data_IF_719578956689
#
_entry.id   IF_719578956689
#
_cell.length_a   1.000
_cell.length_b   1.000
_cell.length_c   1.000
_cell.angle_alpha   90.00
_cell.angle_beta   90.00
_cell.angle_gamma   90.00
#
_symmetry.space_group_name_H-M   'P 1'
#
loop_
_entity.id
_entity.type
_entity.pdbx_description
1 polymer ?
#
# COMPACT_ATOMS: atom_id res chain seq x y z
N UNK A 1 -18.51 -12.34 -5.14
CA UNK A 1 -17.18 -11.50 -4.78
C UNK A 1 -16.13 -10.95 -6.02
N UNK A 2 -15.99 -10.20 -6.02
CA UNK A 2 -15.79 -8.93 -6.94
C UNK A 2 -14.02 -9.15 -6.85
N UNK A 3 -13.32 -9.64 -7.99
CA UNK A 3 -11.89 -9.39 -8.20
C UNK A 3 -11.35 -8.20 -8.93
N UNK A 4 -10.65 -7.36 -8.29
CA UNK A 4 -9.76 -6.24 -9.14
C UNK A 4 -8.14 -6.37 -9.19
N UNK A 5 -7.96 -6.28 -10.09
CA UNK A 5 -6.36 -7.08 -10.79
C UNK A 5 -5.93 -5.61 -11.40
N UNK A 6 -4.62 -5.64 -11.09
CA UNK A 6 -3.45 -4.60 -12.14
C UNK A 6 -2.99 -3.61 -10.89
N UNK A 7 -2.17 -2.70 -11.18
CA UNK A 7 -2.19 -1.27 -10.66
C UNK A 7 -2.37 -0.72 -10.96
N UNK A 8 -2.42 0.56 -10.48
CA UNK A 8 -2.57 2.06 -10.95
C UNK A 8 -1.87 2.72 -11.47
N UNK A 9 -1.66 3.90 -11.84
CA UNK A 9 -0.49 4.63 -12.42
C UNK A 9 0.45 5.01 -11.74
N UNK A 10 -0.21 5.22 -10.11
CA UNK A 10 0.98 5.51 -9.14
C UNK A 10 0.64 4.75 -7.71
N UNK A 11 1.61 5.18 -7.04
CA UNK A 11 1.37 4.55 -5.52
C UNK A 11 -0.13 5.25 -4.82
N UNK A 12 -0.39 6.05 -5.04
CA UNK A 12 -0.95 7.26 -4.45
C UNK A 12 -2.40 6.39 -5.58
N UNK A 13 -2.29 6.26 -6.99
CA UNK A 13 -3.63 5.32 -7.51
C UNK A 13 -3.91 4.23 -6.84
N UNK A 14 -3.04 3.74 -6.31
CA UNK A 14 -2.90 2.13 -5.79
C UNK A 14 -3.71 1.80 -4.73
N UNK A 15 -3.49 2.93 -3.81
CA UNK A 15 -3.96 3.11 -2.43
C UNK A 15 -5.97 3.94 -3.13
N UNK A 16 -5.48 4.55 -3.75
CA UNK A 16 -7.30 5.35 -3.54
C UNK A 16 -8.11 4.20 -4.46
N UNK A 17 -7.69 3.33 -5.17
CA UNK A 17 -8.36 2.05 -5.89
C UNK A 17 -8.81 0.89 -4.74
N UNK A 18 -7.78 0.96 -3.64
CA UNK A 18 -8.36 -0.14 -2.46
C UNK A 18 -9.00 0.31 -1.81
N UNK A 19 -9.13 1.76 -1.96
CA UNK A 19 -10.07 2.46 -0.51
C UNK A 19 -11.28 2.19 -1.42
N UNK A 20 -11.74 2.77 -2.49
CA UNK A 20 -12.91 2.64 -3.52
C UNK A 20 -13.63 1.07 -3.59
N UNK A 21 -12.33 0.38 -3.26
CA UNK A 21 -13.11 -1.38 -3.14
C UNK A 21 -13.52 -1.08 -1.94
N UNK A 22 -13.03 -0.84 -0.92
CA UNK A 22 -13.47 -1.20 0.38
C UNK A 22 -15.06 -0.44 0.57
N UNK A 23 -15.24 0.51 0.50
CA UNK A 23 -16.16 1.29 0.44
C UNK A 23 -17.34 0.68 -0.64
N UNK A 24 -17.00 0.49 -1.56
CA UNK A 24 -18.38 -0.32 -2.39
C UNK A 24 -18.63 -1.51 -1.85
N UNK A 25 -17.40 -2.57 -0.90
CA UNK A 25 -18.14 -3.86 -0.36
C UNK A 25 -19.28 -2.95 0.97
N UNK A 26 -18.70 -2.50 1.71
CA UNK A 26 -19.40 -1.81 2.25
C UNK A 26 -21.35 -1.48 1.99
N UNK A 27 -20.94 -0.60 0.75
CA UNK A 27 -22.46 -0.25 0.45
C UNK A 27 -23.38 -1.19 -0.09
N UNK A 28 -22.46 -2.05 -0.80
CA UNK A 28 -23.08 -3.26 -1.31
C UNK A 28 -23.03 -4.58 -1.01
N UNK A 29 -22.75 -4.91 0.19
CA UNK A 29 -22.14 -5.91 0.73
C UNK A 29 -21.77 -7.36 0.04
N UNK A 30 -20.96 -7.06 -1.32
CA UNK A 30 -20.28 -7.80 -1.72
C UNK A 30 -19.21 -7.57 -1.67
N UNK A 31 -18.28 -8.82 -0.88
CA UNK A 31 -17.02 -9.12 -0.38
C UNK A 31 -16.45 -8.83 -1.92
N UNK A 32 -15.49 -8.48 -1.81
CA UNK A 32 -13.93 -8.16 -3.12
C UNK A 32 -12.77 -8.27 -2.48
N UNK A 33 -11.80 -8.95 -3.42
CA UNK A 33 -10.62 -9.30 -3.25
C UNK A 33 -9.81 -8.42 -4.88
N UNK A 34 -8.21 -7.70 -4.00
CA UNK A 34 -7.92 -6.89 -5.30
C UNK A 34 -6.52 -7.60 -4.94
N UNK A 35 -5.85 -8.31 -6.30
CA UNK A 35 -4.70 -8.66 -6.17
C UNK A 35 -3.47 -7.48 -7.54
N UNK A 36 -2.46 -7.36 -6.88
CA UNK A 36 -1.72 -6.83 -7.81
C UNK A 36 -0.29 -6.28 -7.68
N UNK A 37 0.70 -5.80 -8.64
CA UNK A 37 2.12 -5.55 -8.28
C UNK A 37 2.46 -4.32 -7.95
N UNK A 38 2.36 -4.05 -6.75
CA UNK A 38 2.96 -2.55 -6.22
C UNK A 38 3.95 -2.18 -7.37
N UNK A 39 3.93 -0.81 -7.26
CA UNK A 39 5.09 0.37 -7.52
C UNK A 39 6.38 0.15 -7.00
N UNK A 40 7.94 0.25 -7.43
CA UNK A 40 8.56 0.27 -6.37
C UNK A 40 8.57 1.62 -5.33
N UNK A 41 8.60 1.10 -3.97
CA UNK A 41 8.70 1.97 -3.14
C UNK A 41 8.80 1.55 -1.82
N UNK A 42 9.11 2.13 -0.70
CA UNK A 42 9.09 1.78 0.82
C UNK A 42 7.85 2.80 1.35
N UNK A 43 7.26 1.77 2.12
CA UNK A 43 5.99 2.60 2.68
C UNK A 43 6.49 2.11 4.37
N UNK A 44 6.86 3.33 5.18
CA UNK A 44 7.15 3.31 6.27
C UNK A 44 5.99 3.41 6.98
N UNK A 45 5.29 2.54 7.87
CA UNK A 45 4.19 2.66 9.37
C UNK A 45 4.69 3.66 10.78
N UNK A 46 3.66 4.25 11.28
CA UNK A 46 3.92 5.11 12.06
C UNK A 46 4.74 5.16 13.13
N UNK A 47 5.22 3.49 14.13
CA UNK A 47 6.35 3.60 14.30
C UNK A 47 7.92 4.05 13.93
N UNK A 48 8.25 3.71 12.64
CA UNK A 48 9.27 4.01 11.82
C UNK A 48 9.25 5.57 11.57
N UNK A 49 8.44 6.21 11.19
CA UNK A 49 8.34 7.75 11.39
C UNK A 49 8.37 8.56 12.75
N UNK A 50 8.51 7.52 13.94
CA UNK A 50 8.82 8.32 14.75
C UNK A 50 10.03 8.43 15.38
N UNK A 51 11.02 6.93 14.62
CA UNK A 51 12.21 6.88 15.27
C UNK A 51 13.38 7.82 14.37
N UNK A 52 14.32 8.15 15.72
CA UNK A 52 15.14 9.36 15.28
C UNK A 52 16.27 8.89 13.57
N UNK A 53 16.40 7.43 13.65
CA UNK A 53 16.70 6.89 12.03
C UNK A 53 15.87 7.73 10.71
N UNK A 54 14.97 8.05 11.14
CA UNK A 54 13.93 7.86 9.70
C UNK A 54 14.17 8.78 8.87
N UNK A 55 14.54 9.77 9.20
CA UNK A 55 15.23 10.47 8.02
C UNK A 55 16.31 10.41 6.89
N UNK A 56 17.39 9.38 7.62
CA UNK A 56 18.38 8.68 7.14
C UNK A 56 17.90 7.81 6.50
N UNK A 57 16.84 6.90 7.33
CA UNK A 57 16.27 5.72 6.46
C UNK A 57 15.43 5.97 5.21
N UNK A 58 15.05 7.17 5.25
CA UNK A 58 14.20 7.34 3.70
C UNK A 58 14.94 8.11 3.10
N UNK A 59 16.20 8.71 3.41
CA UNK A 59 17.27 8.98 2.28
C UNK A 59 17.71 8.12 1.36
N UNK A 60 18.22 7.00 2.36
CA UNK A 60 18.98 5.68 2.01
C UNK A 60 17.97 5.06 0.94
N UNK A 61 16.56 4.84 1.44
CA UNK A 61 15.55 4.45 0.30
C UNK A 61 15.71 4.93 -0.82
N UNK A 62 15.61 6.44 -0.70
CA UNK A 62 15.76 7.22 -2.09
C UNK A 62 16.95 7.01 -3.22
N UNK A 63 18.05 6.98 -2.40
CA UNK A 63 19.17 6.84 -2.83
C UNK A 63 19.03 5.38 -4.24
N UNK A 64 18.69 3.98 -3.30
CA UNK A 64 18.35 2.93 -3.82
C UNK A 64 17.40 2.85 -4.66
N UNK A 65 16.76 3.99 -5.11
CA UNK A 65 15.52 3.92 -6.19
C UNK A 65 14.34 3.60 -5.12
N UNK A 66 14.11 3.82 -4.46
CA UNK A 66 12.65 3.28 -3.55
C UNK A 66 12.24 4.57 -2.85
N UNK A 67 11.66 5.17 -4.07
CA UNK A 67 10.64 6.25 -3.15
C UNK A 67 9.83 6.14 -1.71
N UNK A 68 10.02 7.09 -0.94
CA UNK A 68 9.58 6.49 0.24
C UNK A 68 7.84 6.79 0.70
N UNK A 69 7.26 6.35 1.33
CA UNK A 69 5.59 6.63 1.12
C UNK A 69 5.04 6.50 2.71
N UNK A 70 4.46 7.57 4.16
CA UNK A 70 4.27 7.17 5.03
C UNK A 70 2.78 6.60 4.70
N UNK A 71 2.35 5.60 5.80
CA UNK A 71 0.92 4.72 5.73
C UNK A 71 0.29 4.75 7.19
N UNK A 72 -0.64 5.17 6.82
CA UNK A 72 -1.70 5.53 8.07
C UNK A 72 -1.77 4.09 9.39
N UNK A 73 -1.78 2.99 8.46
CA UNK A 73 -1.74 2.27 8.96
C UNK A 73 -0.80 0.97 10.02
N UNK A 74 -0.90 0.74 10.52
CA UNK A 74 0.04 0.04 11.74
C UNK A 74 0.92 -0.81 11.26
N UNK A 75 1.93 -0.99 11.85
CA UNK A 75 3.71 -1.96 11.00
C UNK A 75 4.82 -1.81 11.13
N UNK A 76 5.64 -2.13 10.74
CA UNK A 76 7.12 -2.03 10.27
C UNK A 76 6.90 -1.32 8.94
N UNK A 77 8.01 -0.61 8.09
CA UNK A 77 8.46 -0.75 7.27
C UNK A 77 8.09 -2.04 6.30
N UNK A 78 7.97 -2.07 4.62
CA UNK A 78 7.55 -2.65 4.19
C UNK A 78 7.98 -2.07 2.82
N UNK A 79 9.60 -2.83 2.27
CA UNK A 79 10.14 -2.41 0.57
C UNK A 79 9.26 -3.80 -0.28
N UNK A 80 8.33 -2.48 -1.40
CA UNK A 80 7.68 -3.07 -2.28
C UNK A 80 8.69 -3.05 -3.33
N UNK A 81 9.25 -3.94 -4.00
CA UNK A 81 10.47 -4.32 -4.97
C UNK A 81 10.05 -3.84 -6.60
N UNK A 82 8.40 -3.60 -6.84
CA UNK A 82 8.01 -3.63 -7.86
C UNK A 82 7.50 -5.47 -8.54
N UNK A 83 8.36 -6.26 -7.75
CA UNK A 83 8.28 -7.44 -8.32
C UNK A 83 7.19 -8.37 -7.29
N UNK A 84 7.20 -7.59 -6.00
CA UNK A 84 6.40 -8.15 -4.75
C UNK A 84 4.68 -8.41 -5.41
N UNK A 85 4.16 -9.03 -4.93
CA UNK A 85 2.62 -9.24 -5.14
C UNK A 85 2.02 -9.03 -3.56
N UNK A 86 0.87 -7.77 -3.91
CA UNK A 86 0.44 -7.77 -2.76
C UNK A 86 -1.50 -8.29 -3.34
N UNK A 87 -2.05 -8.30 -1.76
CA UNK A 87 -3.87 -8.32 -1.80
C UNK A 87 -4.26 -7.67 -0.68
N UNK A 88 -5.47 -7.39 -0.97
CA UNK A 88 -6.48 -6.71 0.15
C UNK A 88 -7.38 -7.39 -0.29
N UNK A 89 -8.47 -7.82 1.00
CA UNK A 89 -9.45 -8.39 1.08
C UNK A 89 -10.80 -7.26 2.18
N UNK A 90 -11.70 -7.12 1.17
CA UNK A 90 -13.02 -6.44 1.61
C UNK A 90 -13.61 -7.42 2.06
N UNK A 91 -14.42 -7.62 3.52
CA UNK A 91 -15.31 -8.11 3.48
C UNK A 91 -16.50 -7.28 4.42
N UNK A 92 -17.54 -7.29 3.98
CA UNK A 92 -18.99 -6.68 4.40
C UNK A 92 -19.38 -6.86 5.87
N UNK A 93 -18.99 -6.22 6.62
CA UNK A 93 -19.43 -6.37 8.53
C UNK A 93 -20.55 -6.65 8.69
#
# INVERSE_FOLDING_TARGET
MRVLRGRARSVGGDRERTDRMVERAAETGEPALRVWTPHRHVAFGRRDTNADGYDRARDIAREQGYPSIERRVGGRAVAYTGSTVAFSRAIPG
#
